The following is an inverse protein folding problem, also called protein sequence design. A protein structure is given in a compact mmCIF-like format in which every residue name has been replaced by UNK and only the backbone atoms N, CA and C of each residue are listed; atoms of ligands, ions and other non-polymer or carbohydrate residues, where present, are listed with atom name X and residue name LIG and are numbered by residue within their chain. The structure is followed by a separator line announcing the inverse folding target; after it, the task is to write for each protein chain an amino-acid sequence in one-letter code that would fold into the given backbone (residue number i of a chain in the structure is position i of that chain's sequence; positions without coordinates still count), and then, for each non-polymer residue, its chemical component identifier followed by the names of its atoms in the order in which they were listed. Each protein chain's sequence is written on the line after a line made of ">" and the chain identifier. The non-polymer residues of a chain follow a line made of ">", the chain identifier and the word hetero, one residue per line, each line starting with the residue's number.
data_IF_297344855254
#
_entry.id   IF_297344855254
#
_cell.length_a   1.000
_cell.length_b   1.000
_cell.length_c   1.000
_cell.angle_alpha   90.00
_cell.angle_beta   90.00
_cell.angle_gamma   90.00
#
_symmetry.space_group_name_H-M   'P 1'
#
loop_
_entity.id
_entity.type
_entity.pdbx_description
1 polymer ?
#
# COMPACT_ATOMS: atom_id res chain seq x y z
N UNK A 1 4.12 -18.59 -22.14
CA UNK A 1 3.33 -17.75 -21.70
C UNK A 1 3.09 -17.85 -20.37
N UNK A 2 3.26 -16.12 -19.44
CA UNK A 2 3.25 -15.96 -18.51
C UNK A 2 1.73 -16.20 -17.62
N UNK A 3 2.15 -16.75 -16.46
CA UNK A 3 0.78 -17.35 -15.61
C UNK A 3 0.66 -16.11 -14.64
N UNK A 4 -0.46 -15.57 -13.81
CA UNK A 4 -0.88 -15.40 -12.95
C UNK A 4 -1.92 -16.24 -12.01
N UNK A 5 -1.58 -15.91 -10.58
CA UNK A 5 -2.06 -16.75 -9.32
C UNK A 5 -2.53 -15.17 -8.56
N UNK A 6 -3.81 -15.23 -8.44
CA UNK A 6 -4.44 -14.32 -7.28
C UNK A 6 -5.60 -15.21 -6.56
N UNK A 7 -5.43 -14.70 -5.30
CA UNK A 7 -5.63 -15.46 -4.56
C UNK A 7 -6.82 -14.02 -3.38
N UNK A 8 -7.66 -14.16 -2.72
CA UNK A 8 -8.66 -13.63 -1.43
C UNK A 8 -7.51 -14.17 -0.48
N UNK A 9 -6.96 -12.98 0.10
CA UNK A 9 -7.04 -12.78 1.47
C UNK A 9 -7.76 -11.86 3.03
N UNK A 10 -7.34 -12.75 3.80
CA UNK A 10 -8.83 -12.05 5.36
C UNK A 10 -7.62 -11.56 6.13
N UNK A 11 -8.32 -10.74 6.62
CA UNK A 11 -7.15 -10.07 8.00
C UNK A 11 -7.95 -11.16 9.17
N UNK A 12 -7.15 -11.29 10.02
CA UNK A 12 -7.42 -11.85 11.21
C UNK A 12 -7.42 -10.88 12.45
N UNK A 13 -6.68 -9.63 12.76
CA UNK A 13 -6.75 -8.73 13.66
C UNK A 13 -6.85 -7.55 12.88
N UNK A 14 -7.50 -6.54 13.08
CA UNK A 14 -7.09 -5.20 13.40
C UNK A 14 -6.27 -4.44 12.58
N UNK A 15 -5.92 -3.68 11.87
CA UNK A 15 -4.81 -3.04 11.75
C UNK A 15 -4.78 -1.49 11.08
N UNK A 16 -3.93 -0.48 11.66
CA UNK A 16 -3.72 0.56 11.37
C UNK A 16 -2.65 0.74 9.79
N UNK A 17 -3.41 2.06 8.71
CA UNK A 17 -3.00 2.03 7.79
C UNK A 17 -3.20 3.70 7.18
N UNK A 18 -2.79 3.70 6.19
CA UNK A 18 -2.69 5.26 6.12
C UNK A 18 -3.40 5.27 4.80
N UNK A 19 -4.99 6.24 4.86
CA UNK A 19 -5.79 6.11 4.19
C UNK A 19 -5.55 7.37 2.94
N UNK A 20 -5.18 6.81 1.63
CA UNK A 20 -4.43 7.83 0.77
C UNK A 20 -5.80 7.96 0.09
N UNK A 21 -7.42 7.51 -0.13
CA UNK A 21 -8.32 7.54 -0.70
C UNK A 21 -8.96 8.86 -0.72
N UNK A 22 -8.45 9.90 0.58
CA UNK A 22 -9.32 11.09 1.34
C UNK A 22 -8.91 11.85 1.64
N UNK A 23 -7.72 12.36 1.14
CA UNK A 23 -6.74 13.42 1.00
C UNK A 23 -7.65 14.99 1.31
N UNK A 24 -6.93 15.80 2.19
CA UNK A 24 -7.85 17.14 2.76
C UNK A 24 -7.37 17.49 1.36
N UNK A 25 -8.22 19.29 1.08
CA UNK A 25 -9.06 19.98 0.07
C UNK A 25 -7.91 20.33 0.43
N UNK A 26 -6.70 21.10 -0.81
CA UNK A 26 -5.93 22.06 -0.84
C UNK A 26 -6.67 23.51 -0.60
N UNK A 27 -6.01 23.92 0.62
CA UNK A 27 -6.53 25.56 0.65
C UNK A 27 -5.73 26.14 0.01
N UNK A 28 -6.80 27.25 -0.36
CA UNK A 28 -6.54 28.73 -0.73
C UNK A 28 -5.30 29.39 -0.70
N UNK A 29 -4.85 30.05 -1.36
CA UNK A 29 -3.96 30.89 -1.51
C UNK A 29 -4.35 32.05 -0.33
N UNK A 30 -5.61 32.57 -0.45
CA UNK A 30 -6.23 33.25 0.67
C UNK A 30 -6.35 32.82 1.62
N UNK A 31 -6.56 31.95 1.90
CA UNK A 31 -6.86 31.52 3.31
C UNK A 31 -5.11 31.19 4.15
N UNK A 32 -5.25 32.23 4.88
CA UNK A 32 -4.46 32.24 6.05
C UNK A 32 -4.48 31.53 7.27
N UNK A 33 -5.77 30.76 7.40
CA UNK A 33 -5.78 30.44 8.48
C UNK A 33 -5.03 28.48 8.63
N UNK A 34 -5.28 28.33 7.40
CA UNK A 34 -5.05 26.57 7.16
C UNK A 34 -3.39 27.18 5.85
N UNK A 35 -3.03 28.63 5.81
CA UNK A 35 -1.76 28.37 4.62
C UNK A 35 -0.39 27.37 4.82
N UNK A 36 -0.52 26.67 5.97
CA UNK A 36 0.58 25.95 6.86
C UNK A 36 0.27 24.17 5.97
N UNK A 37 -1.04 24.11 5.84
CA UNK A 37 -1.17 22.97 5.56
C UNK A 37 -1.51 22.71 3.90
N UNK A 38 -1.34 23.55 3.26
CA UNK A 38 -1.27 24.05 2.18
C UNK A 38 -0.03 23.06 1.26
N UNK A 39 1.09 23.18 1.37
CA UNK A 39 2.31 22.87 0.78
C UNK A 39 2.02 21.21 1.29
N UNK A 40 1.66 20.67 2.63
CA UNK A 40 1.67 19.33 2.85
C UNK A 40 0.50 18.56 2.13
N UNK A 41 -0.75 19.08 1.73
CA UNK A 41 -1.94 18.98 0.83
C UNK A 41 -1.48 18.84 -0.52
N UNK A 42 -0.92 20.14 -0.84
CA UNK A 42 0.06 19.38 -2.51
C UNK A 42 0.72 18.39 -2.56
N UNK A 43 1.35 18.10 -1.37
CA UNK A 43 2.34 17.17 -1.61
C UNK A 43 1.98 15.58 -1.54
N UNK A 44 1.13 15.77 -0.78
CA UNK A 44 0.16 14.58 -0.17
C UNK A 44 -0.09 14.00 -1.91
N UNK A 45 -1.21 14.78 -2.71
CA UNK A 45 -1.78 14.60 -3.62
C UNK A 45 -0.64 14.54 -5.14
N UNK A 46 0.56 15.07 -5.22
CA UNK A 46 1.86 14.31 -6.28
C UNK A 46 2.12 13.14 -5.40
N UNK A 47 2.16 12.76 -4.01
CA UNK A 47 2.61 11.76 -3.52
C UNK A 47 2.22 10.44 -4.29
N UNK A 48 0.42 10.80 -4.10
CA UNK A 48 -0.53 10.15 -4.47
C UNK A 48 -0.61 9.67 -6.08
N UNK A 49 -0.81 11.12 -6.05
CA UNK A 49 -0.10 10.58 -8.30
C UNK A 49 0.89 9.47 -8.36
N UNK A 50 2.03 9.71 -7.76
CA UNK A 50 3.28 8.90 -8.05
C UNK A 50 3.25 7.69 -7.64
N UNK A 51 2.90 7.62 -6.17
CA UNK A 51 2.08 5.62 -5.96
C UNK A 51 0.89 4.97 -6.44
N UNK A 52 0.14 5.71 -7.55
CA UNK A 52 -0.75 5.13 -7.95
C UNK A 52 -0.51 4.75 -9.21
N UNK A 53 0.75 5.12 -10.11
CA UNK A 53 0.98 4.92 -11.25
C UNK A 53 0.87 3.55 -11.19
N UNK A 54 0.40 2.98 -12.84
CA UNK A 54 1.00 1.25 -13.12
C UNK A 54 2.36 1.45 -13.01
N UNK A 55 2.67 0.36 -12.65
CA UNK A 55 4.15 -0.20 -13.18
C UNK A 55 3.85 -0.99 -14.65
N UNK A 56 4.85 -0.09 -15.37
CA UNK A 56 5.11 -0.59 -16.74
C UNK A 56 6.31 -1.82 -16.25
N UNK A 57 6.30 -2.78 -17.01
CA UNK A 57 7.30 -3.59 -16.91
C UNK A 57 7.84 -4.09 -18.44
N UNK A 58 9.11 -2.77 -18.29
CA UNK A 58 9.48 -2.47 -19.78
C UNK A 58 10.92 -2.03 -19.55
N UNK A 59 12.20 -1.79 -18.16
CA UNK A 59 13.05 -1.99 -18.24
C UNK A 59 13.63 -0.82 -17.71
N UNK A 60 12.76 0.27 -17.40
CA UNK A 60 12.77 1.75 -16.87
C UNK A 60 12.71 1.78 -15.63
N UNK A 61 12.36 0.53 -14.83
CA UNK A 61 11.85 0.51 -13.49
C UNK A 61 12.88 1.35 -12.35
N UNK A 62 13.95 1.57 -12.68
CA UNK A 62 14.85 1.95 -11.57
C UNK A 62 14.98 3.14 -10.80
N UNK A 63 14.55 4.14 -11.82
CA UNK A 63 14.42 5.65 -11.20
C UNK A 63 13.53 6.40 -11.00
N UNK A 64 12.34 6.07 -11.07
CA UNK A 64 10.61 6.57 -10.89
C UNK A 64 10.62 6.40 -9.67
N UNK A 65 10.66 5.38 -9.06
CA UNK A 65 10.24 4.82 -7.83
C UNK A 65 10.95 4.81 -6.33
N UNK A 66 12.12 5.94 -6.35
CA UNK A 66 12.75 6.05 -5.43
C UNK A 66 12.17 6.66 -4.36
N UNK A 67 11.79 8.19 -4.61
CA UNK A 67 11.38 9.10 -4.01
C UNK A 67 9.88 8.04 -3.13
N UNK A 68 9.26 7.22 -4.01
CA UNK A 68 7.69 6.30 -3.16
C UNK A 68 8.45 5.90 -2.68
N UNK A 69 9.24 4.82 -2.87
CA UNK A 69 9.76 3.94 -1.79
C UNK A 69 10.14 4.24 -0.46
N UNK A 70 11.24 5.60 -0.35
CA UNK A 70 11.71 6.16 0.91
C UNK A 70 10.24 6.72 1.23
N UNK A 71 9.69 7.31 1.50
CA UNK A 71 8.30 7.62 1.98
C UNK A 71 7.44 6.18 2.40
N UNK A 72 7.50 5.28 1.62
CA UNK A 72 6.95 3.91 2.53
C UNK A 72 7.51 3.52 3.39
N UNK A 73 9.11 3.35 3.63
CA UNK A 73 10.01 2.78 4.52
C UNK A 73 9.95 3.99 5.64
N UNK A 74 9.98 5.01 5.52
CA UNK A 74 9.96 6.15 6.37
C UNK A 74 8.34 5.89 7.12
N UNK A 75 7.24 5.50 6.39
CA UNK A 75 6.18 5.48 7.19
C UNK A 75 6.00 3.92 8.15
N UNK A 76 6.25 2.78 7.05
CA UNK A 76 7.07 1.44 7.97
C UNK A 76 7.19 1.75 9.27
N UNK A 77 8.87 2.33 9.48
CA UNK A 77 9.29 2.24 10.53
C UNK A 77 9.07 3.60 11.76
N UNK A 78 8.03 4.39 11.05
CA UNK A 78 8.52 5.22 12.37
C UNK A 78 6.79 6.18 12.64
N UNK A 79 5.92 5.52 11.60
CA UNK A 79 4.79 6.16 11.79
C UNK A 79 4.26 5.29 12.55
N UNK A 80 3.04 5.53 13.69
CA UNK A 80 2.61 4.61 14.86
C UNK A 80 1.08 5.11 15.04
N UNK A 81 0.27 4.71 15.58
CA UNK A 81 -1.16 5.47 16.08
C UNK A 81 -1.46 4.77 17.06
N UNK A 82 -1.38 4.91 18.08
CA UNK A 82 -1.66 4.00 19.43
C UNK A 82 -0.84 3.26 20.43
N UNK A 83 0.27 3.85 19.59
CA UNK A 83 1.36 2.41 20.24
C UNK A 83 1.71 1.77 19.44
N UNK A 84 0.86 1.56 18.18
CA UNK A 84 1.25 0.36 16.72
C UNK A 84 1.86 0.49 15.69
N UNK A 85 2.53 0.57 14.94
CA UNK A 85 3.40 0.97 14.33
C UNK A 85 1.79 0.43 12.87
N UNK A 86 1.77 1.08 11.70
CA UNK A 86 0.87 1.23 10.71
C UNK A 86 1.58 0.10 9.67
N UNK A 87 0.46 -0.86 9.04
CA UNK A 87 0.61 -1.97 8.60
C UNK A 87 0.78 -1.63 6.89
N UNK A 88 0.36 -0.52 6.68
CA UNK A 88 0.55 -0.20 5.12
C UNK A 88 -0.57 0.71 4.81
N UNK A 89 -0.94 1.00 3.41
CA UNK A 89 -1.25 2.35 2.84
C UNK A 89 -2.37 1.75 1.96
N UNK A 90 -3.61 2.08 1.92
CA UNK A 90 -4.81 1.75 1.11
C UNK A 90 -5.20 2.82 0.48
N UNK A 91 -5.05 3.22 -1.45
CA UNK A 91 -5.10 3.89 -2.10
C UNK A 91 -6.32 3.45 -3.21
N UNK A 92 -6.71 4.64 -4.14
CA UNK A 92 -7.08 4.42 -5.35
C UNK A 92 -6.75 2.93 -6.17
N UNK A 93 -7.55 2.46 -6.59
CA UNK A 93 -6.56 1.22 -7.48
C UNK A 93 -6.11 2.00 -9.00
N UNK A 94 -4.86 1.34 -9.23
CA UNK A 94 -3.88 2.05 -10.57
C UNK A 94 -4.75 1.54 -11.68
N UNK A 95 -5.48 0.71 -11.50
CA UNK A 95 -5.85 -0.63 -13.02
C UNK A 95 -7.48 -0.99 -13.17
N UNK A 96 -8.33 -0.69 -11.77
CA UNK A 96 -9.57 -0.48 -11.38
C UNK A 96 -10.21 0.70 -10.87
N UNK A 97 -10.83 1.55 -12.00
CA UNK A 97 -11.33 2.68 -11.93
C UNK A 97 -12.83 2.41 -10.78
N UNK A 98 -12.53 3.46 -9.78
CA UNK A 98 -13.26 2.83 -8.44
C UNK A 98 -12.65 2.06 -7.43
N UNK A 99 -12.14 1.22 -7.89
CA UNK A 99 -11.32 0.52 -6.92
C UNK A 99 -10.58 0.64 -6.08
N UNK A 100 -9.89 -0.03 -4.86
CA UNK A 100 -9.02 0.36 -3.76
C UNK A 100 -8.38 -0.72 -3.80
N UNK A 101 -7.02 -0.44 -3.97
CA UNK A 101 -5.37 -1.08 -3.84
C UNK A 101 -4.69 -0.65 -2.30
N UNK A 102 -4.30 -2.13 -1.62
CA UNK A 102 -3.77 -2.41 -0.34
C UNK A 102 -2.10 -2.34 -0.71
N UNK A 103 -1.45 -1.65 0.00
CA UNK A 103 -0.23 -2.03 0.02
C UNK A 103 0.48 -2.68 1.38
N UNK A 104 0.67 -3.51 1.74
CA UNK A 104 0.82 -4.59 3.27
C UNK A 104 1.99 -4.26 3.73
N UNK A 105 2.65 -3.51 4.92
CA UNK A 105 4.11 -4.14 5.30
C UNK A 105 4.06 -5.47 6.01
N UNK A 106 3.51 -6.59 5.88
CA UNK A 106 3.61 -8.07 6.23
C UNK A 106 4.44 -9.00 5.46
N UNK A 107 5.30 -9.94 5.95
CA UNK A 107 6.66 -10.79 5.55
C UNK A 107 5.71 -12.24 5.73
N UNK A 108 6.29 -13.93 5.45
CA UNK A 108 5.79 -14.40 5.67
C UNK A 108 5.13 -14.82 6.65
N UNK A 109 6.31 -14.53 7.89
CA UNK A 109 6.08 -14.86 9.01
C UNK A 109 4.35 -14.34 9.75
N UNK A 110 4.28 -13.30 8.93
CA UNK A 110 2.44 -12.70 9.32
C UNK A 110 1.57 -13.31 8.50
N UNK A 111 1.75 -13.91 7.51
CA UNK A 111 1.18 -14.49 6.91
C UNK A 111 1.36 -16.59 7.09
N UNK A 112 1.52 -16.64 8.45
CA UNK A 112 0.99 -17.91 9.19
C UNK A 112 2.70 -18.92 8.69
N UNK A 113 3.59 -18.71 8.29
CA UNK A 113 4.90 -19.22 8.09
C UNK A 113 5.38 -19.35 9.97
N UNK A 114 5.51 -20.60 10.23
CA UNK A 114 6.33 -21.03 11.62
C UNK A 114 7.69 -20.57 11.82
N UNK A 115 7.87 -19.68 12.46
CA UNK A 115 9.52 -19.37 12.40
C UNK A 115 9.75 -20.48 13.58
N UNK A 116 11.00 -21.07 12.79
CA UNK A 116 12.00 -22.56 13.56
C UNK A 116 12.84 -21.31 14.76
N UNK A 117 12.57 -21.97 16.08
CA UNK A 117 13.38 -21.28 17.28
C UNK A 117 12.99 -20.00 17.67
N UNK A 118 11.81 -19.84 17.85
CA UNK A 118 11.58 -18.83 18.64
C UNK A 118 10.59 -18.70 19.57
N UNK A 119 10.48 -18.85 21.29
CA UNK A 119 9.58 -18.57 21.84
C UNK A 119 8.46 -17.50 21.49
N UNK A 120 9.03 -16.54 20.48
CA UNK A 120 7.95 -15.36 20.89
C UNK A 120 6.79 -15.37 20.05
N UNK A 121 5.48 -15.48 20.73
CA UNK A 121 4.18 -15.64 19.31
C UNK A 121 4.46 -14.39 17.97
N UNK A 122 5.02 -14.94 17.34
CA UNK A 122 4.20 -14.50 15.43
C UNK A 122 2.70 -14.29 15.66
N UNK A 123 2.40 -13.32 15.44
CA UNK A 123 1.35 -12.88 15.84
C UNK A 123 0.65 -13.00 13.75
N UNK A 124 0.25 -13.57 13.26
CA UNK A 124 -0.36 -13.89 12.10
C UNK A 124 -1.89 -12.30 11.74
N UNK A 125 -1.45 -11.99 10.90
CA UNK A 125 -2.15 -10.86 10.82
C UNK A 125 -3.29 -11.39 8.99
N UNK A 126 -2.36 -12.31 7.94
CA UNK A 126 -2.86 -13.00 7.19
C UNK A 126 -3.37 -13.99 6.94
N UNK A 127 -4.04 -14.53 6.31
CA UNK A 127 -4.84 -16.38 6.08
C UNK A 127 -4.96 -15.79 4.06
N UNK A 128 -4.68 -16.94 3.43
CA UNK A 128 -5.53 -17.47 2.67
C UNK A 128 -6.86 -17.94 2.87
N UNK A 129 -7.73 -17.42 2.14
CA UNK A 129 -9.06 -17.83 2.18
C UNK A 129 -8.74 -19.14 1.32
N UNK A 130 -9.34 -20.28 1.83
CA UNK A 130 -9.29 -21.88 1.00
C UNK A 130 -9.81 -21.97 -0.29
N UNK A 131 -9.85 -22.14 -1.37
CA UNK A 131 -10.26 -22.53 -2.65
C UNK A 131 -10.49 -21.12 -3.38
N UNK A 132 -9.85 -19.68 -2.68
CA UNK A 132 -10.24 -18.78 -3.36
C UNK A 132 -8.87 -18.46 -4.71
N UNK A 133 -7.82 -19.59 -4.60
CA UNK A 133 -7.24 -19.20 -5.60
C UNK A 133 -7.46 -19.50 -7.20
N UNK A 134 -6.87 -18.69 -8.02
CA UNK A 134 -7.61 -18.88 -9.55
C UNK A 134 -6.28 -18.85 -10.06
N UNK A 135 -6.07 -19.46 -10.97
CA UNK A 135 -5.08 -19.65 -11.84
C UNK A 135 -5.47 -18.77 -13.40
N UNK A 136 -4.44 -17.61 -14.29
CA UNK A 136 -5.19 -17.50 -15.41
C UNK A 136 -3.57 -17.07 -16.52
N UNK A 137 -3.96 -16.85 -17.65
CA UNK A 137 -3.26 -16.18 -18.99
C UNK A 137 -3.22 -14.92 -18.16
N UNK A 138 -1.61 -13.92 -18.19
CA UNK A 138 -1.11 -12.88 -18.01
C UNK A 138 -1.98 -12.29 -19.36
N UNK A 139 -2.98 -11.42 -19.05
CA UNK A 139 -3.08 -10.81 -20.12
C UNK A 139 -2.92 -9.38 -20.16
N UNK A 140 -2.00 -8.40 -20.49
CA UNK A 140 -1.93 -7.59 -20.42
C UNK A 140 -2.13 -6.28 -21.30
N UNK A 141 -3.07 -5.52 -20.20
CA UNK A 141 -3.54 -4.38 -20.78
C UNK A 141 -2.92 -3.16 -21.03
N UNK A 142 -2.61 -3.56 -22.31
CA UNK A 142 -1.72 -2.29 -22.98
C UNK A 142 -2.92 -1.28 -22.95
N UNK A 143 -2.83 -0.02 -21.99
CA UNK A 143 -3.65 1.32 -22.10
C UNK A 143 -2.76 2.40 -22.40
#
# INVERSE_FOLDING_TARGET
>A
MDEVVVSKFELLNDIYIIDLTRLPAVPSIFDNVRARDRSMSIFLRRFLEDFAKPIKKGGREHIEYVPTQVVTEYCKYNVSKAGELIKGFMYPSSVNKGGTSYCLFFDRYDCGVKKKNTAKCCVQYLKLVKGSTKRGPVKALCT
#
